data_IF_904162039635
#
_entry.id   IF_904162039635
#
_cell.length_a   1.000
_cell.length_b   1.000
_cell.length_c   1.000
_cell.angle_alpha   90.00
_cell.angle_beta   90.00
_cell.angle_gamma   90.00
#
_symmetry.space_group_name_H-M   'P 1'
#
loop_
_entity.id
_entity.type
_entity.pdbx_description
1 polymer ?
#
# COMPACT_ATOMS: atom_id res chain seq x y z
N UNK A 1 -18.08 9.56 11.02
CA UNK A 1 -17.76 7.84 10.13
C UNK A 1 -16.63 7.78 10.38
N UNK A 2 -16.41 5.85 10.59
CA UNK A 2 -15.04 5.57 10.82
C UNK A 2 -13.78 6.35 9.94
N UNK A 3 -14.38 6.50 8.61
CA UNK A 3 -12.93 7.50 7.73
C UNK A 3 -12.63 8.62 8.67
N UNK A 4 -13.66 9.87 9.56
CA UNK A 4 -13.07 10.75 9.69
C UNK A 4 -12.69 10.43 10.93
N UNK A 5 -12.96 9.33 11.83
CA UNK A 5 -12.25 9.44 13.26
C UNK A 5 -10.75 8.85 12.67
N UNK A 6 -10.38 7.85 11.91
CA UNK A 6 -9.34 7.15 11.20
C UNK A 6 -8.32 8.79 10.86
N UNK A 7 -9.03 9.40 10.12
CA UNK A 7 -8.27 10.63 10.08
C UNK A 7 -7.81 11.68 10.93
N UNK A 8 -9.17 11.71 12.04
CA UNK A 8 -8.55 12.79 13.07
C UNK A 8 -7.73 11.69 14.01
N UNK A 9 -7.20 10.85 14.04
CA UNK A 9 -6.22 10.09 14.92
C UNK A 9 -4.95 10.19 13.79
N UNK A 10 -4.51 9.92 12.07
CA UNK A 10 -4.25 10.63 11.78
C UNK A 10 -3.61 12.06 12.24
N UNK A 11 -4.40 13.08 11.82
CA UNK A 11 -3.80 14.09 11.74
C UNK A 11 -3.43 14.18 13.80
N UNK A 12 -3.76 14.11 14.56
CA UNK A 12 -3.46 14.01 15.90
C UNK A 12 -1.95 13.03 15.92
N UNK A 13 -1.83 12.25 15.35
CA UNK A 13 -0.23 11.30 15.25
C UNK A 13 0.59 12.89 14.65
N UNK A 14 0.26 13.49 14.29
CA UNK A 14 1.09 14.16 13.55
C UNK A 14 1.89 14.27 12.07
N UNK A 15 0.55 12.92 11.52
CA UNK A 15 0.39 12.56 10.13
C UNK A 15 -0.34 14.02 9.21
N UNK A 16 0.13 14.17 7.59
CA UNK A 16 -0.22 15.49 7.31
C UNK A 16 0.12 15.19 5.67
N UNK A 17 -0.75 15.80 5.07
CA UNK A 17 -0.81 15.25 3.05
C UNK A 17 0.45 16.56 2.56
N UNK A 18 0.89 17.30 3.53
CA UNK A 18 1.79 18.13 3.29
C UNK A 18 3.28 17.38 3.09
N UNK A 19 3.65 16.27 3.84
CA UNK A 19 4.68 15.86 3.94
C UNK A 19 4.39 14.06 3.75
N UNK A 20 5.05 13.88 2.78
CA UNK A 20 5.03 12.19 2.16
C UNK A 20 5.35 11.19 3.09
N UNK A 21 6.38 11.45 3.96
CA UNK A 21 7.05 10.73 4.66
C UNK A 21 6.33 10.62 6.01
N UNK A 22 5.21 11.55 6.06
CA UNK A 22 4.33 11.23 7.26
C UNK A 22 2.51 11.41 6.98
N UNK A 23 2.73 11.11 5.50
CA UNK A 23 1.18 10.63 4.71
C UNK A 23 0.47 9.82 5.70
N UNK A 24 -1.05 10.30 6.00
CA UNK A 24 -2.24 9.71 6.49
C UNK A 24 -2.09 8.06 6.15
N UNK A 25 -2.41 7.20 6.78
CA UNK A 25 -2.28 5.81 7.05
C UNK A 25 -3.70 5.29 6.81
N UNK A 26 -4.36 4.49 5.74
CA UNK A 26 -5.57 3.83 6.46
C UNK A 26 -5.23 2.06 6.06
N UNK A 27 -6.20 1.14 6.79
CA UNK A 27 -5.90 0.13 6.68
C UNK A 27 -6.35 -0.68 5.36
N UNK A 28 -6.01 -1.66 4.54
CA UNK A 28 -6.51 -2.60 3.56
C UNK A 28 -8.05 -3.21 4.66
N UNK A 29 -9.18 -3.21 3.98
CA UNK A 29 -10.53 -3.74 4.43
C UNK A 29 -10.98 -4.63 3.58
N UNK A 30 -10.87 -4.76 2.35
CA UNK A 30 -11.31 -6.00 1.69
C UNK A 30 -10.46 -6.78 1.36
N UNK A 31 -10.25 -7.66 1.20
CA UNK A 31 -9.33 -9.15 1.43
C UNK A 31 -9.72 -9.98 0.06
N UNK A 32 -10.61 -9.95 -0.88
CA UNK A 32 -11.20 -10.44 -1.48
C UNK A 32 -11.17 -9.34 -3.21
N UNK A 33 -9.96 -9.54 -3.86
CA UNK A 33 -9.99 -9.11 -5.15
C UNK A 33 -9.74 -10.29 -6.42
N UNK A 34 -10.28 -10.94 -5.76
CA UNK A 34 -10.81 -12.21 -6.88
C UNK A 34 -12.05 -12.15 -7.92
N UNK A 35 -12.74 -12.33 -6.67
CA UNK A 35 -14.47 -12.52 -6.92
C UNK A 35 -14.81 -11.41 -8.43
N UNK A 36 -15.68 -11.76 -8.67
CA UNK A 36 -16.45 -11.01 -9.91
C UNK A 36 -17.37 -10.25 -9.33
N UNK A 37 -17.97 -10.61 -8.34
CA UNK A 37 -18.91 -9.73 -7.41
C UNK A 37 -18.09 -9.71 -5.92
N UNK A 38 -18.68 -8.65 -4.95
CA UNK A 38 -18.10 -8.31 -3.52
C UNK A 38 -19.37 -9.00 -2.56
N UNK A 39 -19.32 -9.95 -2.03
CA UNK A 39 -20.53 -10.37 -0.87
C UNK A 39 -20.30 -9.26 0.86
N UNK A 40 -20.37 -8.77 0.82
CA UNK A 40 -20.36 -7.69 1.89
C UNK A 40 -21.16 -8.56 3.02
N UNK A 41 -21.54 -9.17 3.05
CA UNK A 41 -22.28 -10.27 4.48
C UNK A 41 -21.61 -11.81 4.49
N UNK A 42 -20.30 -11.96 3.66
CA UNK A 42 -19.51 -12.81 3.45
C UNK A 42 -18.27 -12.54 4.52
N UNK A 43 -17.76 -12.67 6.04
CA UNK A 43 -16.75 -12.53 6.38
C UNK A 43 -15.56 -12.55 5.68
N UNK A 44 -15.27 -13.25 4.77
CA UNK A 44 -13.74 -13.84 4.58
C UNK A 44 -13.69 -12.82 3.37
N UNK A 45 -14.82 -11.94 3.15
CA UNK A 45 -14.69 -10.89 2.19
C UNK A 45 -13.55 -9.75 2.67
N UNK A 46 -13.64 -9.49 4.30
CA UNK A 46 -12.36 -8.67 5.01
C UNK A 46 -11.68 -9.22 5.85
N UNK A 47 -10.30 -8.25 5.20
CA UNK A 47 -9.06 -8.28 6.16
C UNK A 47 -8.90 -8.30 7.64
N UNK A 48 -8.59 -9.82 8.52
CA UNK A 48 -8.28 -9.26 9.65
C UNK A 48 -7.74 -8.52 10.19
N UNK A 49 -8.38 -7.30 10.88
CA UNK A 49 -7.50 -6.16 10.89
C UNK A 49 -7.43 -6.22 12.53
N UNK A 50 -6.87 -7.07 13.28
CA UNK A 50 -6.54 -7.31 14.57
C UNK A 50 -4.89 -8.39 14.28
N UNK A 51 -4.82 -7.85 13.03
CA UNK A 51 -2.97 -8.61 12.32
C UNK A 51 -2.70 -7.40 11.12
N UNK A 52 -1.21 -6.98 11.85
CA UNK A 52 -1.03 -6.19 10.67
C UNK A 52 -0.89 -7.33 9.32
N UNK A 53 -0.28 -6.09 8.02
CA UNK A 53 -0.42 -7.12 6.70
C UNK A 53 0.60 -8.43 6.59
N UNK A 54 2.04 -7.78 7.36
CA UNK A 54 2.96 -8.92 7.65
C UNK A 54 2.64 -10.33 8.20
N UNK A 55 1.76 -10.19 8.87
CA UNK A 55 1.47 -11.59 9.83
C UNK A 55 0.05 -12.14 9.09
N UNK A 56 -0.69 -11.79 7.91
CA UNK A 56 -2.26 -11.78 7.37
C UNK A 56 -2.00 -13.89 6.86
N UNK A 57 -0.29 -13.68 6.28
CA UNK A 57 -0.29 -14.87 5.75
C UNK A 57 1.10 -16.11 6.56
N UNK A 58 0.38 -16.87 6.79
CA UNK A 58 0.91 -17.83 8.25
C UNK A 58 2.40 -18.11 7.77
N UNK A 59 2.40 -18.36 6.66
CA UNK A 59 3.86 -19.31 5.58
C UNK A 59 4.29 -17.75 5.85
N UNK A 60 3.89 -17.47 5.68
CA UNK A 60 5.33 -15.48 5.36
C UNK A 60 5.46 -15.05 6.94
N UNK A 61 4.78 -15.33 7.55
CA UNK A 61 4.75 -14.95 8.94
C UNK A 61 5.68 -15.71 9.86
N UNK A 62 6.07 -17.10 9.32
CA UNK A 62 7.00 -18.00 9.60
C UNK A 62 8.04 -17.49 9.82
N UNK A 63 8.39 -16.92 7.82
CA UNK A 63 9.49 -16.53 7.16
C UNK A 63 10.01 -15.31 8.21
N UNK A 64 9.30 -14.41 8.57
CA UNK A 64 9.73 -13.34 9.42
C UNK A 64 10.28 -13.40 10.55
N UNK A 65 9.59 -14.50 11.10
CA UNK A 65 10.09 -15.13 12.92
C UNK A 65 11.13 -15.82 12.85
N UNK A 66 11.47 -16.43 11.54
CA UNK A 66 13.11 -17.54 11.33
C UNK A 66 13.88 -16.02 11.13
N UNK A 67 13.70 -15.19 10.52
CA UNK A 67 14.80 -14.13 10.03
C UNK A 67 14.86 -13.23 11.49
N UNK A 68 13.99 -12.98 11.97
CA UNK A 68 13.95 -12.09 13.27
C UNK A 68 14.95 -13.50 14.63
N UNK A 69 14.66 -14.68 14.64
CA UNK A 69 15.57 -15.53 15.55
C UNK A 69 16.83 -15.74 15.00
N UNK A 70 17.39 -15.46 13.36
CA UNK A 70 18.59 -15.56 13.38
C UNK A 70 19.34 -14.32 13.25
N UNK A 71 18.69 -12.70 13.84
CA UNK A 71 19.09 -11.55 14.29
C UNK A 71 19.22 -11.70 15.29
N UNK A 72 19.17 -12.91 16.27
CA UNK A 72 19.22 -12.67 17.82
C UNK A 72 20.80 -11.82 18.60
N UNK A 73 21.78 -11.71 18.23
CA UNK A 73 22.79 -11.01 18.41
C UNK A 73 23.13 -9.73 17.84
N UNK A 74 21.99 -9.28 16.75
CA UNK A 74 22.00 -8.26 16.41
C UNK A 74 21.32 -6.90 17.62
N UNK A 75 22.59 -5.82 17.89
CA UNK A 75 21.47 -4.85 18.83
C UNK A 75 19.84 -4.67 18.10
N UNK A 76 19.52 -4.27 17.18
CA UNK A 76 18.74 -3.72 15.94
C UNK A 76 17.89 -5.10 15.97
N UNK A 77 16.97 -6.01 16.72
CA UNK A 77 16.61 -7.13 15.73
C UNK A 77 14.79 -6.14 14.97
N UNK A 78 14.42 -6.92 14.39
CA UNK A 78 13.08 -6.16 13.64
C UNK A 78 12.42 -7.35 12.74
N UNK A 79 11.51 -7.54 12.92
CA UNK A 79 10.08 -8.38 11.87
C UNK A 79 10.14 -8.10 10.61
N UNK A 80 10.34 -6.76 10.46
CA UNK A 80 9.68 -6.30 8.96
C UNK A 80 11.05 -4.92 8.40
N UNK A 81 11.57 -5.27 7.48
CA UNK A 81 12.40 -4.63 7.35
C UNK A 81 12.24 -3.41 6.53
N UNK A 82 10.98 -3.53 6.09
CA UNK A 82 10.01 -2.41 5.52
C UNK A 82 9.04 -1.76 5.97
N UNK A 83 9.11 -0.79 6.30
CA UNK A 83 7.92 0.11 6.96
C UNK A 83 6.61 -0.15 6.00
N UNK A 84 5.35 0.17 7.18
CA UNK A 84 3.53 0.03 6.16
C UNK A 84 3.42 1.29 5.30
N UNK A 85 4.00 2.33 5.74
CA UNK A 85 3.96 3.76 5.01
C UNK A 85 5.84 4.68 4.59
N UNK A 86 5.54 4.70 3.18
CA UNK A 86 6.81 5.78 3.15
C UNK A 86 6.62 6.71 1.42
N UNK A 87 7.47 7.54 1.64
CA UNK A 87 7.05 8.31 0.28
C UNK A 87 7.41 7.61 -0.74
N UNK A 88 7.96 6.63 -1.41
CA UNK A 88 7.73 5.90 -2.33
C UNK A 88 6.66 4.89 -2.58
N UNK A 89 5.88 3.99 -1.50
CA UNK A 89 4.66 3.72 -1.20
C UNK A 89 3.41 4.95 -2.09
N UNK A 90 3.07 6.20 -1.10
CA UNK A 90 2.87 7.20 -1.93
C UNK A 90 2.45 7.74 -3.05
N UNK A 91 3.70 8.06 -3.48
CA UNK A 91 4.36 7.84 -5.11
C UNK A 91 3.56 6.67 -6.21
N UNK A 92 3.89 5.89 -5.62
CA UNK A 92 3.10 4.49 -5.92
C UNK A 92 1.78 4.40 -6.30
N UNK A 93 1.47 4.96 -5.40
CA UNK A 93 -0.22 4.81 -5.55
C UNK A 93 -0.77 6.07 -6.25
N UNK A 94 0.28 7.59 -6.09
CA UNK A 94 -0.72 8.82 -6.50
C UNK A 94 0.51 9.34 -7.72
N UNK A 95 1.24 8.22 -8.62
CA UNK A 95 1.53 8.32 -9.84
C UNK A 95 1.04 9.24 -11.33
N UNK A 96 -0.55 9.23 -10.66
CA UNK A 96 -1.64 9.61 -11.98
C UNK A 96 -2.21 11.22 -11.28
N UNK A 97 -1.59 11.00 -10.18
CA UNK A 97 -2.25 12.64 -9.61
C UNK A 97 -0.98 13.55 -9.34
N UNK A 98 -0.43 12.85 -9.27
CA UNK A 98 1.51 13.32 -8.68
C UNK A 98 2.54 12.81 -9.31
N UNK A 99 2.61 13.36 -10.94
CA UNK A 99 3.25 12.54 -11.60
C UNK A 99 5.02 13.40 -11.48
N UNK A 100 4.78 14.80 -11.31
CA UNK A 100 6.42 15.25 -11.21
C UNK A 100 6.71 14.76 -10.08
N UNK A 101 5.99 14.39 -9.08
CA UNK A 101 6.98 14.12 -7.82
C UNK A 101 7.53 12.49 -7.72
N UNK A 102 7.05 11.49 -8.70
CA UNK A 102 7.04 10.68 -8.96
C UNK A 102 8.49 10.27 -9.48
N UNK A 103 8.72 11.50 -10.78
CA UNK A 103 9.85 12.05 -11.64
C UNK A 103 10.90 11.81 -11.30
N UNK A 104 10.80 13.11 -10.18
CA UNK A 104 11.76 13.51 -9.21
C UNK A 104 12.34 12.42 -8.23
N UNK A 105 11.42 11.57 -8.00
CA UNK A 105 11.92 10.49 -7.07
C UNK A 105 12.88 9.15 -8.14
N UNK A 106 12.89 8.95 -9.26
CA UNK A 106 12.71 8.21 -10.30
C UNK A 106 13.91 8.79 -11.39
N UNK A 107 14.79 10.20 -11.12
CA UNK A 107 15.90 10.61 -11.47
C UNK A 107 15.34 10.78 -13.19
N UNK A 108 13.90 11.67 -13.08
CA UNK A 108 13.39 11.98 -14.80
C UNK A 108 12.67 11.34 -15.70
N UNK A 109 12.68 9.98 -14.68
CA UNK A 109 11.94 8.69 -15.93
C UNK A 109 10.72 8.36 -14.99
N UNK A 110 9.30 7.66 -15.39
CA UNK A 110 8.91 6.63 -14.61
C UNK A 110 9.83 5.03 -14.31
N UNK A 111 9.50 4.27 -13.32
CA UNK A 111 9.57 3.35 -13.03
C UNK A 111 8.92 2.53 -14.14
N UNK A 112 9.58 0.90 -14.02
CA UNK A 112 9.82 0.24 -15.37
C UNK A 112 8.03 -0.44 -14.91
N UNK A 113 6.98 -0.88 -15.94
CA UNK A 113 5.60 -0.80 -16.44
C UNK A 113 5.19 -1.59 -14.93
N UNK A 114 5.79 -2.92 -14.97
CA UNK A 114 5.86 -4.54 -14.25
C UNK A 114 5.76 -3.76 -12.59
N UNK A 115 6.66 -2.41 -12.21
CA UNK A 115 6.95 -2.57 -10.62
C UNK A 115 6.01 -0.84 -10.63
N UNK A 116 5.13 -0.71 -11.27
CA UNK A 116 4.45 0.53 -11.22
C UNK A 116 2.87 -0.03 -10.62
N UNK A 117 1.91 1.07 -10.23
CA UNK A 117 0.87 0.60 -9.54
C UNK A 117 -0.04 0.54 -10.73
N UNK A 118 -0.50 -0.68 -11.13
CA UNK A 118 -1.54 -0.61 -12.22
C UNK A 118 -2.73 -1.30 -12.00
N UNK A 119 -2.99 -2.34 -11.01
CA UNK A 119 -4.04 -2.57 -10.35
C UNK A 119 -4.08 -3.29 -8.77
N UNK A 120 -4.87 -2.42 -8.01
CA UNK A 120 -5.27 -3.11 -6.58
C UNK A 120 -5.20 -4.82 -6.64
N UNK A 121 -5.66 -5.46 -7.23
CA UNK A 121 -5.64 -6.80 -7.06
C UNK A 121 -4.13 -6.95 -7.06
N UNK A 122 -3.36 -6.68 -8.22
CA UNK A 122 -2.25 -7.60 -8.02
C UNK A 122 -1.21 -6.65 -6.39
N UNK A 123 -1.43 -5.22 -6.16
CA UNK A 123 -1.23 -4.71 -5.22
C UNK A 123 -1.16 -5.29 -4.08
N UNK A 124 -2.86 -5.35 -4.12
CA UNK A 124 -3.15 -6.41 -2.33
C UNK A 124 -1.85 -7.94 -2.31
N UNK A 125 -2.10 -8.55 -3.58
CA UNK A 125 -1.34 -9.95 -3.66
C UNK A 125 0.21 -9.20 -3.61
N UNK A 126 0.81 -8.52 -3.68
CA UNK A 126 2.31 -8.11 -3.66
C UNK A 126 2.50 -7.84 -2.07
N UNK A 127 1.29 -7.14 -1.22
CA UNK A 127 1.59 -6.54 0.12
C UNK A 127 1.43 -8.10 0.95
N UNK A 128 0.53 -9.40 0.68
CA UNK A 128 0.53 -10.18 0.99
C UNK A 128 1.32 -11.19 0.97
N UNK A 129 2.40 -11.44 -0.42
CA UNK A 129 3.11 -12.20 -0.81
C UNK A 129 4.99 -12.00 -0.55
N UNK A 130 4.98 -10.55 -0.77
CA UNK A 130 6.40 -10.23 -1.04
C UNK A 130 6.93 -9.93 0.55
N UNK A 131 8.25 -10.22 0.74
CA UNK A 131 8.48 -10.41 1.99
C UNK A 131 9.15 -9.03 2.49
N UNK A 132 9.13 -8.16 1.23
CA UNK A 132 9.95 -6.47 1.20
C UNK A 132 8.39 -5.83 1.03
N UNK A 133 7.57 -6.36 1.20
CA UNK A 133 6.00 -5.43 0.67
C UNK A 133 5.13 -5.68 2.31
N UNK A 134 4.51 -4.94 3.06
CA UNK A 134 3.69 -4.78 4.16
C UNK A 134 3.08 -3.15 4.03
N UNK A 135 3.07 -2.77 3.12
CA UNK A 135 2.38 -1.29 2.78
C UNK A 135 0.50 -0.96 3.01
N UNK A 136 0.30 -0.39 3.66
CA UNK A 136 -0.76 -0.13 4.04
C UNK A 136 -1.47 0.56 2.85
N UNK A 137 -2.99 1.39 3.28
CA UNK A 137 -3.55 2.20 2.29
C UNK A 137 -3.22 3.63 2.58
N UNK A 138 -3.89 4.29 1.70
CA UNK A 138 -4.16 5.49 1.91
C UNK A 138 -5.37 6.12 1.95
N UNK A 139 -5.30 7.31 2.66
CA UNK A 139 -7.08 7.83 2.38
C UNK A 139 -8.33 7.88 1.33
N UNK A 140 -6.80 7.80 -0.08
CA UNK A 140 -7.65 8.44 -1.42
C UNK A 140 -8.74 7.10 -1.72
N UNK A 141 -8.12 6.50 -1.43
CA UNK A 141 -8.86 4.53 -1.40
C UNK A 141 -10.19 4.34 -1.26
N UNK A 142 -10.35 5.37 -0.23
CA UNK A 142 -11.67 5.49 0.67
C UNK A 142 -12.29 6.75 0.90
N UNK A 143 -12.00 7.70 -0.22
CA UNK A 143 -12.28 9.33 -0.33
C UNK A 143 -13.28 9.44 -1.86
N UNK A 144 -14.90 9.55 -1.60
CA UNK A 144 -15.72 9.29 -2.61
C UNK A 144 -15.39 10.47 -2.97
N UNK A 145 -15.43 11.52 -3.06
CA UNK A 145 -15.55 12.95 -3.04
C UNK A 145 -14.74 13.38 -3.96
N UNK A 146 -13.52 13.22 -4.01
CA UNK A 146 -12.31 12.93 -5.25
C UNK A 146 -12.61 11.95 -6.21
N UNK A 147 -14.12 11.45 -6.33
CA UNK A 147 -14.33 10.58 -7.63
C UNK A 147 -12.99 9.20 -8.01
N UNK A 148 -12.33 8.80 -6.70
CA UNK A 148 -10.94 8.09 -6.82
C UNK A 148 -10.22 8.52 -8.46
N UNK A 149 -9.70 9.84 -8.73
CA UNK A 149 -9.22 10.24 -9.66
C UNK A 149 -7.64 9.78 -10.16
N UNK A 150 -7.43 9.44 -8.67
CA UNK A 150 -5.82 8.80 -8.58
C UNK A 150 -5.66 7.52 -9.00
N UNK A 151 -6.87 6.75 -9.32
CA UNK A 151 -6.88 5.68 -10.31
C UNK A 151 -6.47 5.85 -12.04
N UNK A 152 -7.14 6.83 -12.47
CA UNK A 152 -7.29 7.35 -14.03
C UNK A 152 -6.38 8.16 -14.29
N UNK A 153 -5.66 7.74 -15.34
CA UNK A 153 -4.78 8.40 -16.53
C UNK A 153 -5.57 9.40 -16.93
N UNK A 154 -5.55 10.49 -16.05
CA UNK A 154 -6.67 11.74 -17.20
C UNK A 154 -5.71 12.30 -18.05
N UNK A 155 -4.48 12.32 -17.48
CA UNK A 155 -3.31 13.51 -18.26
C UNK A 155 -2.36 12.69 -18.91
N UNK A 156 -3.22 11.21 -19.72
CA UNK A 156 -2.47 10.37 -20.60
C UNK A 156 -0.89 10.03 -20.99
N UNK A 157 -0.41 9.81 -19.23
CA UNK A 157 1.12 10.30 -18.91
C UNK A 157 1.37 8.62 -20.18
N UNK A 158 2.93 8.68 -19.86
CA UNK A 158 3.30 7.84 -20.79
C UNK A 158 3.90 6.46 -19.47
N UNK A 159 3.19 5.64 -19.27
CA UNK A 159 3.66 4.64 -18.08
C UNK A 159 4.00 3.39 -18.82
N UNK A 160 4.19 3.21 -20.07
CA UNK A 160 4.83 1.74 -20.97
C UNK A 160 3.71 1.07 -20.76
N UNK A 161 4.93 -0.46 -21.26
CA UNK A 161 4.01 -1.27 -21.29
C UNK A 161 4.48 -2.75 -20.42
N UNK A 162 3.63 -3.34 -19.71
CA UNK A 162 4.79 -4.81 -19.40
C UNK A 162 4.63 -5.68 -19.98
N UNK A 163 5.86 -6.46 -19.25
CA UNK A 163 6.22 -7.40 -20.52
C UNK A 163 5.21 -8.48 -20.93
N UNK A 164 4.17 -8.42 -20.30
CA UNK A 164 3.11 -9.48 -21.05
C UNK A 164 2.37 -8.73 -21.96
N UNK A 165 2.80 -7.79 -22.53
CA UNK A 165 1.53 -7.30 -23.54
C UNK A 165 0.85 -6.11 -22.36
#
# INVERSE_FOLDING_TARGET
>A
SNYDYLMAINSAAGRTFHDLSRYPVFPWVIADYQSKSLDLNNRKTYRDLSKPMGALNSKRLEYFRARLRGMQDMEDCFLYGTHYSAPGYILYYLVRSMPEHMLCLQNGKFDAPDRMFYSIKHCFSCALTNHADVKELIPEFYNPNDGYDFLINARNLQLGAMQTG
#
